data_IF_040051962142
#
_entry.id   IF_040051962142
#
_cell.length_a   1.000
_cell.length_b   1.000
_cell.length_c   1.000
_cell.angle_alpha   90.00
_cell.angle_beta   90.00
_cell.angle_gamma   90.00
#
_symmetry.space_group_name_H-M   'P 1'
#
loop_
_entity.id
_entity.type
_entity.pdbx_description
1 polymer ?
#
# COMPACT_ATOMS: atom_id res chain seq x y z
N UNK A 1 -13.94 17.07 10.72
CA UNK A 1 -12.93 16.17 10.26
C UNK A 1 -11.76 16.64 10.42
N UNK A 2 -10.44 16.43 11.05
CA UNK A 2 -9.39 16.80 10.48
C UNK A 2 -8.39 16.31 9.20
N UNK A 3 -8.39 17.92 8.59
CA UNK A 3 -7.71 17.49 7.43
C UNK A 3 -6.32 16.89 7.66
N UNK A 4 -6.20 15.85 6.46
CA UNK A 4 -4.88 15.42 6.31
C UNK A 4 -3.87 16.69 5.95
N UNK A 5 -2.57 16.77 6.96
CA UNK A 5 -1.68 17.30 6.80
C UNK A 5 -0.87 16.87 5.65
N UNK A 6 0.01 17.36 5.61
CA UNK A 6 0.89 17.38 4.39
C UNK A 6 2.30 16.08 5.24
N UNK A 7 2.47 16.06 6.52
CA UNK A 7 3.63 15.17 7.41
C UNK A 7 2.80 14.15 7.59
N UNK A 8 0.77 13.97 7.29
CA UNK A 8 0.40 12.77 7.82
C UNK A 8 0.79 12.12 6.23
N UNK A 9 0.61 12.60 5.17
CA UNK A 9 0.57 12.30 3.68
C UNK A 9 2.47 11.66 3.30
N UNK A 10 2.86 12.51 3.81
CA UNK A 10 4.05 11.76 3.74
C UNK A 10 4.65 10.98 4.46
N UNK A 11 4.44 10.61 6.05
CA UNK A 11 4.31 9.57 6.88
C UNK A 11 4.07 8.32 5.79
N UNK A 12 2.67 8.37 5.32
CA UNK A 12 2.26 7.16 4.84
C UNK A 12 2.30 6.75 4.03
N UNK A 13 2.82 7.82 2.50
CA UNK A 13 4.09 7.52 1.12
C UNK A 13 5.22 6.74 1.59
N UNK A 14 5.67 7.57 2.88
CA UNK A 14 7.04 6.42 3.53
C UNK A 14 6.89 4.98 4.08
N UNK A 15 5.90 4.80 4.83
CA UNK A 15 5.12 3.34 4.93
C UNK A 15 5.21 2.02 3.74
N UNK A 16 3.90 3.29 2.69
CA UNK A 16 4.14 2.45 0.82
C UNK A 16 5.83 2.26 0.86
N UNK A 17 6.50 2.82 0.44
CA UNK A 17 8.10 2.80 0.07
C UNK A 17 8.62 1.62 1.14
N UNK A 18 8.61 1.91 2.14
CA UNK A 18 8.66 0.80 3.05
C UNK A 18 8.77 -0.74 2.84
N UNK A 19 6.87 -0.69 3.05
CA UNK A 19 6.44 -2.26 2.43
C UNK A 19 6.84 -2.75 1.39
N UNK A 20 7.36 -1.66 0.38
CA UNK A 20 7.95 -2.16 -1.13
C UNK A 20 9.00 -2.42 -1.14
N UNK A 21 10.05 -1.72 -0.26
CA UNK A 21 11.63 -2.25 -0.06
C UNK A 21 11.42 -3.48 0.53
N UNK A 22 10.42 -3.91 1.77
CA UNK A 22 10.42 -5.00 2.39
C UNK A 22 10.30 -6.26 1.72
N UNK A 23 9.03 -6.28 0.52
CA UNK A 23 9.21 -7.29 -0.57
C UNK A 23 9.51 -7.79 -1.31
N UNK A 24 11.03 -6.44 -1.93
CA UNK A 24 12.35 -6.88 -2.56
C UNK A 24 12.66 -7.41 -2.03
N UNK A 25 13.74 -7.06 -0.77
CA UNK A 25 14.17 -7.80 0.13
C UNK A 25 13.76 -9.12 0.97
N UNK A 26 12.56 -9.35 0.80
CA UNK A 26 12.40 -11.09 0.63
C UNK A 26 12.18 -11.73 -0.17
N UNK A 27 12.24 -10.77 -1.84
CA UNK A 27 12.61 -11.57 -2.97
C UNK A 27 13.72 -11.90 -3.07
N UNK A 28 14.48 -11.19 -3.10
CA UNK A 28 16.08 -10.94 -3.07
C UNK A 28 16.79 -12.40 -4.02
N UNK A 29 16.64 -12.97 -2.46
CA UNK A 29 16.91 -14.66 -2.37
C UNK A 29 16.17 -15.30 -2.56
N UNK A 30 15.19 -15.28 -3.51
CA UNK A 30 14.23 -15.84 -4.03
C UNK A 30 14.62 -17.18 -5.19
N UNK A 31 14.91 -18.24 -5.41
CA UNK A 31 14.84 -18.61 -6.47
C UNK A 31 13.59 -18.90 -7.45
N UNK A 32 13.88 -18.83 -8.90
CA UNK A 32 12.40 -19.58 -9.43
C UNK A 32 11.57 -17.85 -10.17
N UNK A 33 10.97 -18.36 -10.87
CA UNK A 33 9.80 -17.21 -11.25
C UNK A 33 8.91 -16.64 -10.04
N UNK A 34 8.53 -15.65 -10.29
CA UNK A 34 7.24 -15.00 -9.76
C UNK A 34 6.45 -15.28 -9.67
N UNK A 35 5.66 -16.20 -8.91
CA UNK A 35 3.97 -16.54 -9.17
C UNK A 35 2.76 -15.51 -8.81
N UNK A 36 2.01 -15.60 -9.74
CA UNK A 36 0.83 -15.02 -9.96
C UNK A 36 0.31 -14.57 -8.47
N UNK A 37 0.39 -15.20 -7.75
CA UNK A 37 0.03 -15.17 -6.34
C UNK A 37 0.19 -14.24 -5.31
N UNK A 38 1.91 -14.20 -5.44
CA UNK A 38 2.94 -13.18 -4.76
C UNK A 38 2.52 -11.81 -5.15
N UNK A 39 2.42 -11.72 -6.69
CA UNK A 39 2.36 -10.27 -7.12
C UNK A 39 0.59 -9.84 -7.13
N UNK A 40 -0.22 -10.88 -6.50
CA UNK A 40 -1.95 -10.09 -6.13
C UNK A 40 -1.54 -9.97 -4.71
N UNK A 41 -0.86 -10.81 -3.90
CA UNK A 41 -0.98 -10.53 -2.05
C UNK A 41 -0.18 -9.14 -2.30
N UNK A 42 0.85 -8.96 -3.01
CA UNK A 42 1.71 -7.33 -2.85
C UNK A 42 0.47 -6.44 -2.84
N UNK A 43 0.07 -7.05 -4.51
CA UNK A 43 -1.20 -5.35 -4.82
C UNK A 43 -1.73 -4.90 -3.58
N UNK A 44 -2.76 -6.37 -3.08
CA UNK A 44 -3.84 -6.46 -2.49
C UNK A 44 -3.40 -5.68 -1.14
N UNK A 45 -2.26 -5.75 -0.87
CA UNK A 45 -2.09 -4.93 0.49
C UNK A 45 -1.30 -3.53 0.06
N UNK A 46 -0.49 -3.27 -0.74
CA UNK A 46 -0.90 -1.65 -1.39
C UNK A 46 -2.25 -0.99 -1.82
N UNK A 47 -3.11 -1.70 -2.17
CA UNK A 47 -4.23 -0.83 -2.74
C UNK A 47 -5.03 -1.09 -1.66
N UNK A 48 -5.25 -1.70 -0.24
CA UNK A 48 -5.85 -1.96 1.17
C UNK A 48 -5.12 -0.31 1.82
N UNK A 49 -3.96 -0.37 1.52
CA UNK A 49 -3.19 1.19 2.16
C UNK A 49 -3.63 2.38 1.29
N UNK A 50 -3.76 2.16 0.24
CA UNK A 50 -3.90 3.69 -0.68
C UNK A 50 -5.30 3.56 -0.51
N UNK A 51 -6.36 2.61 -0.12
CA UNK A 51 -7.71 2.67 0.12
C UNK A 51 -8.05 3.64 1.33
N UNK A 52 -6.89 3.45 2.49
CA UNK A 52 -7.39 3.96 3.89
C UNK A 52 -6.56 5.31 3.67
N UNK A 53 -5.77 5.77 2.73
CA UNK A 53 -5.05 7.33 2.52
C UNK A 53 -5.94 7.85 2.07
N UNK A 54 -6.82 7.29 0.73
CA UNK A 54 -7.92 8.34 0.01
C UNK A 54 -9.16 8.39 1.49
N UNK A 55 -9.69 7.29 2.28
CA UNK A 55 -10.21 7.87 3.14
C UNK A 55 -10.40 8.49 4.12
N UNK A 56 -8.73 9.11 4.70
CA UNK A 56 -8.12 9.65 5.42
C UNK A 56 -8.21 11.32 4.82
N UNK A 57 -7.95 11.05 3.36
CA UNK A 57 -8.51 12.40 2.48
C UNK A 57 -10.08 12.65 2.25
N UNK A 58 -10.75 12.26 2.83
CA UNK A 58 -12.20 12.34 2.55
C UNK A 58 -13.04 11.80 1.61
N UNK A 59 -12.46 11.08 0.53
CA UNK A 59 -13.00 10.27 -0.22
C UNK A 59 -13.39 9.14 0.22
N UNK A 60 -15.24 9.54 -0.19
CA UNK A 60 -15.83 8.43 0.25
C UNK A 60 -15.64 7.50 -0.91
N UNK A 61 -15.13 5.99 -0.75
CA UNK A 61 -14.68 5.03 -0.98
C UNK A 61 -16.15 3.97 -1.80
N UNK A 62 -16.06 3.87 -3.01
CA UNK A 62 -17.78 4.18 -3.39
C UNK A 62 -17.86 1.99 -3.36
N UNK A 63 -17.04 1.49 -2.35
CA UNK A 63 -17.81 0.11 -2.78
C UNK A 63 -17.72 -0.33 -1.48
N UNK A 64 -19.07 -0.25 -0.78
CA UNK A 64 -19.84 -1.46 -0.20
C UNK A 64 -21.05 -1.40 -0.95
N UNK A 65 -21.33 -1.64 -2.55
CA UNK A 65 -22.14 -1.36 -3.40
C UNK A 65 -22.17 -2.49 -4.30
#
# INVERSE_FOLDING_TARGET
>A
MSEMTYADFSKRCARLAALAASWAADSLDMEGKVQSSDVFRFTDEVRKRLDWIDELAGRKNPTHG
#
